data_IF_064292744317
#
_entry.id   IF_064292744317
#
_cell.length_a   1.000
_cell.length_b   1.000
_cell.length_c   1.000
_cell.angle_alpha   90.00
_cell.angle_beta   90.00
_cell.angle_gamma   90.00
#
_symmetry.space_group_name_H-M   'P 1'
#
loop_
_entity.id
_entity.type
_entity.pdbx_description
1 polymer ?
#
# COMPACT_ATOMS: atom_id res chain seq x y z
N UNK A 1 -14.75 -42.23 -26.93
CA UNK A 1 -13.57 -41.26 -25.60
C UNK A 1 -13.91 -40.08 -26.23
N UNK A 2 -14.16 -39.02 -27.39
CA UNK A 2 -14.66 -37.74 -27.50
C UNK A 2 -15.71 -37.17 -26.50
N UNK A 3 -16.77 -38.12 -26.39
CA UNK A 3 -17.55 -37.55 -25.62
C UNK A 3 -17.88 -37.77 -24.27
N UNK A 4 -16.93 -38.68 -23.70
CA UNK A 4 -16.17 -38.52 -21.82
C UNK A 4 -15.58 -36.90 -21.51
N UNK A 5 -14.64 -36.58 -22.81
CA UNK A 5 -14.32 -35.56 -22.91
C UNK A 5 -14.83 -34.06 -22.38
N UNK A 6 -16.17 -34.24 -23.88
CA UNK A 6 -16.88 -33.39 -23.86
C UNK A 6 -17.74 -32.88 -22.49
N UNK A 7 -18.17 -34.12 -21.66
CA UNK A 7 -18.72 -34.08 -20.44
C UNK A 7 -18.10 -33.87 -19.27
N UNK A 8 -16.78 -34.23 -19.68
CA UNK A 8 -15.83 -33.76 -18.55
C UNK A 8 -15.31 -31.95 -18.36
N UNK A 9 -15.61 -31.68 -19.73
CA UNK A 9 -15.41 -29.79 -20.02
C UNK A 9 -15.73 -29.61 -18.73
N UNK A 10 -17.53 -29.99 -19.38
CA UNK A 10 -18.84 -29.11 -19.03
C UNK A 10 -18.95 -29.39 -17.46
N UNK A 11 -18.64 -30.14 -16.56
CA UNK A 11 -18.46 -30.37 -15.36
C UNK A 11 -17.92 -29.46 -14.86
N UNK A 12 -16.43 -28.86 -15.48
CA UNK A 12 -15.54 -28.49 -14.67
C UNK A 12 -15.86 -26.61 -15.12
N UNK A 13 -16.99 -26.56 -15.92
CA UNK A 13 -17.48 -25.30 -16.06
C UNK A 13 -18.16 -24.38 -15.06
N UNK A 14 -19.27 -25.69 -15.01
CA UNK A 14 -20.08 -25.62 -13.70
C UNK A 14 -19.18 -25.67 -12.54
N UNK A 15 -18.48 -25.52 -11.87
CA UNK A 15 -17.16 -25.19 -10.73
C UNK A 15 -16.91 -23.82 -10.74
N UNK A 16 -16.99 -23.18 -11.87
CA UNK A 16 -16.33 -21.61 -11.90
C UNK A 16 -17.08 -20.82 -10.64
N UNK A 17 -16.09 -20.32 -9.52
CA UNK A 17 -16.69 -19.66 -8.38
C UNK A 17 -16.13 -18.30 -8.72
N UNK A 18 -16.92 -17.45 -8.28
CA UNK A 18 -16.06 -15.93 -8.25
C UNK A 18 -15.34 -15.78 -7.26
N UNK A 19 -13.83 -15.25 -7.77
CA UNK A 19 -12.86 -14.48 -7.08
C UNK A 19 -13.18 -13.33 -5.96
N UNK A 20 -12.86 -13.13 -4.71
CA UNK A 20 -13.12 -12.16 -3.98
C UNK A 20 -11.59 -11.14 -4.44
N UNK A 21 -12.13 -10.01 -5.19
CA UNK A 21 -10.53 -8.90 -5.21
C UNK A 21 -10.50 -8.50 -3.90
N UNK A 22 -8.96 -8.78 -3.42
CA UNK A 22 -8.92 -8.03 -1.95
C UNK A 22 -7.92 -7.10 -2.45
N UNK A 23 -7.72 -6.20 -1.19
CA UNK A 23 -7.17 -4.78 -1.40
C UNK A 23 -5.18 -4.55 -2.08
N UNK A 24 -5.04 -6.16 -1.78
CA UNK A 24 -3.54 -6.33 -2.56
C UNK A 24 -2.59 -5.64 -1.47
N UNK A 25 -3.09 -5.53 0.32
CA UNK A 25 -2.35 -5.15 0.95
C UNK A 25 -2.04 -3.70 1.33
N UNK A 26 -2.76 -2.86 0.77
CA UNK A 26 -2.93 -1.61 1.33
C UNK A 26 -3.79 -1.28 2.55
N UNK A 27 -3.22 -0.25 3.39
CA UNK A 27 -4.07 0.18 4.57
C UNK A 27 -5.30 0.22 4.12
N UNK A 28 -6.86 0.88 5.62
CA UNK A 28 -7.71 1.04 5.35
C UNK A 28 -7.89 2.75 4.47
N UNK A 29 -7.13 3.09 4.30
CA UNK A 29 -6.91 4.64 3.50
C UNK A 29 -6.78 3.97 2.02
N UNK A 30 -6.21 3.03 1.76
CA UNK A 30 -6.05 1.99 0.59
C UNK A 30 -4.73 2.96 -0.27
N UNK A 31 -3.93 2.94 0.73
CA UNK A 31 -2.55 3.51 0.52
C UNK A 31 -1.19 2.05 1.08
N UNK A 32 0.01 2.09 0.48
CA UNK A 32 1.01 1.31 1.34
C UNK A 32 2.27 1.44 1.31
N UNK A 33 3.35 1.43 2.48
CA UNK A 33 4.97 1.74 2.08
C UNK A 33 5.44 0.19 1.69
N UNK A 34 6.22 1.00 0.69
CA UNK A 34 7.30 0.83 0.29
C UNK A 34 8.56 0.31 1.04
N UNK A 35 8.66 -0.84 1.67
CA UNK A 35 9.16 -1.50 2.81
C UNK A 35 11.10 -1.62 2.28
N UNK A 36 11.18 -1.34 0.53
CA UNK A 36 12.69 -1.16 0.09
C UNK A 36 13.19 0.33 -0.07
N UNK A 37 12.38 1.20 0.13
CA UNK A 37 12.59 2.63 -0.07
C UNK A 37 11.93 3.58 0.91
N UNK A 38 10.92 3.16 1.52
CA UNK A 38 10.10 3.94 2.83
C UNK A 38 9.21 4.68 1.82
N UNK A 39 9.21 4.62 0.81
CA UNK A 39 7.72 5.55 -0.26
C UNK A 39 6.08 5.05 0.19
N UNK A 40 5.44 5.75 0.30
CA UNK A 40 3.96 5.67 0.51
C UNK A 40 3.46 5.79 -1.04
N UNK A 41 2.55 4.50 -1.06
CA UNK A 41 1.65 5.19 -2.62
C UNK A 41 0.14 4.73 -1.75
N UNK A 42 -0.71 5.42 -2.64
CA UNK A 42 -1.94 5.61 -2.49
C UNK A 42 -2.81 4.78 -3.56
N UNK A 43 -4.00 4.00 -3.97
CA UNK A 43 -4.15 3.46 -5.55
C UNK A 43 -5.40 3.63 -5.41
N UNK A 44 -5.80 4.07 -4.58
CA UNK A 44 -7.54 5.11 -4.26
C UNK A 44 -7.49 6.06 -3.37
N UNK A 45 -6.74 7.30 -3.37
CA UNK A 45 -7.06 8.15 -2.34
C UNK A 45 -8.51 8.50 -2.22
N UNK A 46 -9.40 7.96 -0.80
CA UNK A 46 -9.72 8.41 -0.33
C UNK A 46 -9.65 10.32 -0.97
N UNK A 47 -11.01 11.14 -1.05
CA UNK A 47 -10.71 12.63 -1.92
C UNK A 47 -10.53 13.43 -0.45
N UNK A 48 -9.42 13.04 0.82
CA UNK A 48 -9.14 13.75 1.32
C UNK A 48 -7.15 13.25 0.65
N UNK A 49 -7.24 14.01 -0.18
CA UNK A 49 -5.42 13.99 -0.64
C UNK A 49 -4.72 14.59 0.49
N UNK A 50 -4.07 13.76 0.81
CA UNK A 50 -2.93 14.09 2.31
C UNK A 50 -2.26 15.91 2.30
N UNK A 51 -2.38 16.52 1.76
CA UNK A 51 -1.98 17.89 0.83
C UNK A 51 -1.95 18.81 1.91
N UNK A 52 -3.24 18.29 2.89
CA UNK A 52 -3.08 19.26 4.15
C UNK A 52 -2.73 19.33 5.75
N UNK A 53 -1.96 17.88 5.56
CA UNK A 53 -1.35 16.92 7.06
C UNK A 53 0.02 17.45 6.80
N UNK A 54 0.59 18.36 8.48
CA UNK A 54 1.41 19.53 8.46
C UNK A 54 2.78 17.94 7.91
N UNK A 55 3.58 17.98 7.12
CA UNK A 55 4.85 17.51 6.46
C UNK A 55 5.12 17.14 7.45
N UNK A 56 5.93 16.24 8.40
CA UNK A 56 6.59 15.85 9.42
C UNK A 56 8.08 15.11 8.15
N UNK A 57 9.42 15.95 8.68
CA UNK A 57 10.61 15.52 8.43
C UNK A 57 11.47 14.63 8.92
N UNK A 58 11.78 13.61 8.14
CA UNK A 58 12.37 12.37 9.83
C UNK A 58 13.89 13.09 9.13
N UNK A 59 14.96 13.78 10.44
CA UNK A 59 15.91 14.25 10.08
C UNK A 59 17.03 13.43 11.12
N UNK A 60 18.02 13.07 10.14
CA UNK A 60 19.13 11.93 10.85
C UNK A 60 20.29 12.82 10.05
N UNK A 61 21.72 12.93 10.53
CA UNK A 61 22.92 13.01 10.31
C UNK A 61 23.00 14.14 9.09
N UNK A 62 21.96 15.37 9.53
CA UNK A 62 21.58 16.58 9.00
C UNK A 62 20.83 15.97 7.34
N UNK A 63 20.72 15.00 6.94
CA UNK A 63 19.95 14.72 5.95
C UNK A 63 18.28 14.68 6.66
N UNK A 64 17.43 14.77 5.63
CA UNK A 64 16.10 15.65 5.48
C UNK A 64 15.14 14.82 4.76
N UNK A 65 14.47 13.75 5.17
CA UNK A 65 13.32 12.93 4.56
C UNK A 65 11.90 13.09 5.13
N UNK A 66 10.98 14.42 3.83
CA UNK A 66 9.87 14.39 4.16
C UNK A 66 8.50 13.68 3.83
N UNK A 67 7.56 13.41 4.84
CA UNK A 67 6.81 12.41 4.88
C UNK A 67 5.93 12.37 5.61
N UNK A 68 4.97 11.15 5.45
CA UNK A 68 3.38 11.12 6.68
C UNK A 68 4.58 9.83 7.54
N UNK A 69 5.52 9.03 7.75
CA UNK A 69 5.86 8.47 8.56
C UNK A 69 7.22 8.45 9.68
N UNK A 70 7.41 9.84 9.77
CA UNK A 70 8.29 10.40 10.55
C UNK A 70 8.58 9.86 12.07
N UNK A 71 7.58 9.32 12.59
CA UNK A 71 7.64 8.60 13.91
C UNK A 71 8.18 6.69 13.39
N UNK A 72 7.87 6.28 12.47
CA UNK A 72 8.64 5.51 12.02
C UNK A 72 9.52 4.76 11.82
N UNK A 73 10.31 6.28 10.97
CA UNK A 73 11.30 6.25 10.52
C UNK A 73 12.34 7.04 12.15
N UNK A 74 11.91 7.53 12.87
CA UNK A 74 12.53 7.62 14.08
C UNK A 74 12.77 6.21 15.19
N UNK A 75 12.00 5.47 15.01
CA UNK A 75 11.39 4.20 15.70
C UNK A 75 12.86 2.97 14.65
N UNK A 76 13.16 2.99 13.53
CA UNK A 76 14.03 2.39 12.69
C UNK A 76 15.55 2.98 12.55
N UNK A 77 15.19 4.14 12.51
CA UNK A 77 16.70 4.43 12.45
C UNK A 77 17.10 5.52 13.42
N UNK A 78 16.69 5.81 14.06
CA UNK A 78 17.24 7.11 15.37
C UNK A 78 16.57 8.58 14.36
N UNK A 79 16.91 9.89 15.37
CA UNK A 79 17.17 10.98 14.56
C UNK A 79 15.71 11.56 15.52
N UNK A 80 15.24 12.92 14.35
CA UNK A 80 13.90 13.61 15.59
C UNK A 80 13.38 13.65 13.87
N UNK A 81 12.40 13.98 14.58
CA UNK A 81 10.79 14.80 13.54
C UNK A 81 10.34 16.47 13.67
N UNK A 82 11.17 16.59 12.80
CA UNK A 82 11.03 18.56 12.68
C UNK A 82 10.00 19.14 11.39
N UNK A 83 8.56 19.53 11.80
CA UNK A 83 7.63 20.43 11.01
C UNK A 83 8.47 20.87 9.44
N UNK A 84 7.74 20.21 8.56
CA UNK A 84 8.37 20.98 6.96
C UNK A 84 7.56 22.33 7.47
N UNK A 85 8.16 23.82 8.08
CA UNK A 85 7.82 24.95 8.03
C UNK A 85 8.92 24.98 6.09
N UNK A 86 7.32 25.53 5.28
CA UNK A 86 7.60 25.77 4.57
C UNK A 86 7.83 27.73 4.14
#
# INVERSE_FOLDING_TARGET
MRNRIALGLAVALLMAVPAASHSGGTNAAGCHTNRSTGDYHCHTPRSSSPSSSPRYCHVIDGQRRCGYACRSLVRQFGGSCELENR
#
